data_IF_352508652580
#
_entry.id   IF_352508652580
#
_cell.length_a   1.000
_cell.length_b   1.000
_cell.length_c   1.000
_cell.angle_alpha   90.00
_cell.angle_beta   90.00
_cell.angle_gamma   90.00
#
_symmetry.space_group_name_H-M   'P 1'
#
loop_
_entity.id
_entity.type
_entity.pdbx_description
1 polymer ?
#
# COMPACT_ATOMS: atom_id res chain seq x y z
N UNK A 1 18.80 -52.32 13.47
CA UNK A 1 17.32 -51.86 13.31
C UNK A 1 16.82 -52.92 11.97
N UNK A 2 15.80 -53.50 12.12
CA UNK A 2 15.20 -54.54 10.81
C UNK A 2 15.19 -53.30 9.42
N UNK A 3 15.33 -54.17 8.20
CA UNK A 3 15.22 -53.76 7.13
C UNK A 3 13.96 -53.46 7.18
N UNK A 4 13.51 -52.66 7.23
CA UNK A 4 11.23 -52.13 7.21
C UNK A 4 11.04 -52.24 6.06
N UNK A 5 11.35 -51.82 5.32
CA UNK A 5 11.42 -51.40 3.52
C UNK A 5 12.34 -52.13 2.81
N UNK A 6 11.67 -53.16 2.14
CA UNK A 6 12.84 -53.89 0.75
C UNK A 6 12.11 -54.28 -0.50
N UNK A 7 12.89 -53.92 -1.55
CA UNK A 7 12.34 -54.18 -2.87
C UNK A 7 12.94 -55.94 -2.75
N UNK A 8 12.11 -56.46 -3.28
CA UNK A 8 12.21 -58.13 -2.92
C UNK A 8 12.26 -58.68 -4.34
N UNK A 9 11.56 -57.87 -5.21
CA UNK A 9 11.88 -58.36 -6.79
C UNK A 9 11.55 -56.89 -7.77
N UNK A 10 12.39 -56.75 -8.68
CA UNK A 10 12.36 -55.84 -9.76
C UNK A 10 11.50 -56.14 -10.84
N UNK A 11 10.71 -54.88 -11.50
CA UNK A 11 9.94 -55.24 -11.96
C UNK A 11 10.73 -55.77 -13.44
N UNK A 12 9.92 -56.82 -14.27
CA UNK A 12 10.55 -57.83 -15.37
C UNK A 12 9.49 -56.98 -16.69
N UNK A 13 9.84 -56.02 -17.51
CA UNK A 13 8.81 -55.85 -18.77
C UNK A 13 9.88 -56.58 -19.94
N UNK A 14 8.57 -57.96 -20.26
CA UNK A 14 9.00 -58.42 -21.53
C UNK A 14 8.48 -58.25 -22.98
N UNK A 15 9.51 -57.26 -23.87
CA UNK A 15 9.21 -56.65 -24.88
C UNK A 15 9.28 -57.55 -25.78
N UNK A 16 8.61 -57.27 -27.35
CA UNK A 16 9.09 -57.79 -28.89
C UNK A 16 8.93 -56.62 -29.43
N UNK A 17 8.82 -55.61 -29.34
CA UNK A 17 8.34 -54.64 -30.52
C UNK A 17 9.53 -54.97 -31.73
N UNK A 18 10.71 -54.60 -31.23
CA UNK A 18 11.90 -54.78 -32.72
C UNK A 18 11.41 -55.64 -33.52
N UNK A 19 10.26 -56.89 -33.29
CA UNK A 19 10.12 -58.07 -33.93
C UNK A 19 8.86 -57.63 -34.88
N UNK A 20 8.05 -56.56 -34.59
CA UNK A 20 7.12 -55.93 -35.34
C UNK A 20 7.38 -54.63 -36.32
N UNK A 21 8.82 -53.97 -35.79
CA UNK A 21 8.93 -52.75 -36.69
C UNK A 21 8.64 -52.58 -37.95
N UNK A 22 9.50 -53.63 -38.84
CA UNK A 22 9.40 -54.22 -40.14
C UNK A 22 7.99 -54.22 -40.64
N UNK A 23 7.02 -55.10 -39.77
CA UNK A 23 5.73 -55.50 -40.24
C UNK A 23 5.28 -54.26 -39.91
N UNK A 24 5.04 -52.60 -39.11
CA UNK A 24 4.23 -51.73 -38.81
C UNK A 24 4.86 -50.98 -40.16
N UNK A 25 6.24 -50.76 -40.32
CA UNK A 25 6.62 -49.56 -41.04
C UNK A 25 6.46 -50.03 -42.36
N UNK A 26 5.97 -51.36 -43.10
CA UNK A 26 5.58 -51.77 -44.46
C UNK A 26 4.51 -51.25 -44.29
N UNK A 27 3.33 -51.66 -42.76
CA UNK A 27 1.81 -51.44 -42.86
C UNK A 27 1.40 -50.00 -42.94
N UNK A 28 2.09 -49.07 -42.24
CA UNK A 28 2.17 -47.69 -42.62
C UNK A 28 2.33 -47.01 -44.39
N UNK A 29 3.81 -47.58 -44.65
CA UNK A 29 3.92 -47.29 -45.90
C UNK A 29 3.11 -47.43 -46.56
N UNK A 30 2.41 -49.09 -46.86
CA UNK A 30 1.52 -49.37 -47.58
C UNK A 30 0.11 -48.38 -47.68
N UNK A 31 -0.71 -47.97 -46.38
CA UNK A 31 -1.42 -47.35 -46.11
C UNK A 31 -1.10 -45.70 -46.54
N UNK A 32 -0.12 -45.20 -46.33
CA UNK A 32 0.02 -43.68 -47.13
C UNK A 32 0.68 -43.60 -48.37
N UNK A 33 0.81 -44.93 -49.24
CA UNK A 33 0.30 -45.12 -50.58
C UNK A 33 -0.78 -44.99 -51.16
N UNK A 34 -1.79 -45.25 -50.76
CA UNK A 34 -3.46 -44.98 -51.02
C UNK A 34 -3.45 -43.98 -51.39
N UNK A 35 -3.97 -43.71 -53.12
CA UNK A 35 -4.55 -42.16 -53.69
C UNK A 35 -6.08 -42.12 -53.16
N UNK A 36 -6.31 -41.29 -52.57
CA UNK A 36 -7.86 -40.63 -51.94
C UNK A 36 -8.02 -39.95 -53.10
N UNK A 37 -9.30 -40.59 -53.74
CA UNK A 37 -10.29 -39.74 -54.72
C UNK A 37 -11.79 -40.21 -54.37
N UNK A 38 -12.77 -39.61 -54.90
CA UNK A 38 -14.16 -39.73 -54.78
C UNK A 38 -14.78 -41.00 -54.94
N UNK A 39 -13.82 -42.23 -55.33
CA UNK A 39 -14.10 -43.72 -55.72
C UNK A 39 -13.46 -44.55 -54.42
N UNK A 40 -12.26 -44.13 -54.29
CA UNK A 40 -11.74 -44.79 -52.86
C UNK A 40 -11.45 -44.07 -51.67
N UNK A 41 -12.39 -43.21 -51.55
CA UNK A 41 -12.15 -42.64 -49.82
C UNK A 41 -13.08 -43.50 -49.19
N UNK A 42 -14.05 -44.57 -49.12
CA UNK A 42 -14.10 -45.83 -48.55
C UNK A 42 -13.21 -46.28 -48.35
N UNK A 43 -12.38 -46.65 -48.96
CA UNK A 43 -11.46 -47.63 -48.89
C UNK A 43 -10.26 -47.48 -48.24
N UNK A 44 -9.88 -46.24 -48.35
CA UNK A 44 -8.93 -45.13 -47.55
C UNK A 44 -9.27 -44.80 -45.85
N UNK A 45 -10.65 -44.51 -46.02
CA UNK A 45 -11.57 -44.52 -44.29
C UNK A 45 -11.37 -45.96 -43.79
N UNK A 46 -11.31 -47.15 -44.68
CA UNK A 46 -11.29 -48.12 -43.67
C UNK A 46 -10.40 -48.93 -43.14
N UNK A 47 -8.96 -48.51 -44.56
CA UNK A 47 -7.72 -48.69 -43.89
C UNK A 47 -7.24 -47.65 -42.58
N UNK A 48 -7.47 -46.71 -42.46
CA UNK A 48 -7.43 -45.62 -41.50
C UNK A 48 -7.77 -46.16 -40.11
N UNK A 49 -9.05 -46.75 -40.33
CA UNK A 49 -9.60 -46.81 -38.97
C UNK A 49 -8.65 -48.44 -38.67
N UNK A 50 -9.31 -49.01 -39.49
CA UNK A 50 -7.73 -50.33 -38.88
C UNK A 50 -6.80 -50.27 -38.49
N UNK A 51 -5.57 -49.01 -38.96
CA UNK A 51 -4.47 -48.90 -38.40
C UNK A 51 -4.61 -48.51 -37.05
N UNK A 52 -5.42 -47.34 -37.17
CA UNK A 52 -6.39 -46.65 -35.73
C UNK A 52 -6.37 -48.03 -34.85
N UNK A 53 -6.85 -48.95 -35.23
CA UNK A 53 -7.20 -50.20 -34.13
C UNK A 53 -6.16 -51.05 -33.48
N UNK A 54 -5.12 -51.15 -34.44
CA UNK A 54 -4.33 -51.83 -34.39
C UNK A 54 -3.15 -51.08 -33.17
N UNK A 55 -2.75 -49.90 -33.56
CA UNK A 55 -2.35 -48.64 -32.58
C UNK A 55 -2.41 -48.53 -31.20
N UNK A 56 -4.18 -48.23 -31.45
CA UNK A 56 -5.04 -48.37 -29.60
C UNK A 56 -4.85 -49.33 -29.24
N UNK A 57 -4.63 -51.29 -29.68
CA UNK A 57 -4.01 -52.34 -28.76
C UNK A 57 -2.83 -52.44 -28.85
N UNK A 58 -2.11 -51.53 -28.96
CA UNK A 58 -0.69 -51.42 -28.80
C UNK A 58 -0.24 -50.52 -27.90
N UNK A 59 -1.39 -49.93 -27.58
CA UNK A 59 -1.16 -48.73 -26.35
C UNK A 59 -1.85 -49.04 -24.90
N UNK A 60 -2.68 -49.88 -25.61
CA UNK A 60 -3.55 -50.39 -24.29
C UNK A 60 -2.58 -51.04 -23.54
N UNK A 61 -1.95 -52.37 -24.15
CA UNK A 61 -0.54 -53.57 -23.74
C UNK A 61 0.05 -52.44 -23.33
N UNK A 62 0.90 -51.19 -23.79
CA UNK A 62 2.06 -50.41 -22.98
C UNK A 62 1.48 -49.81 -21.89
N UNK A 63 0.44 -49.45 -21.49
CA UNK A 63 -0.50 -48.84 -20.26
C UNK A 63 -0.60 -50.27 -19.25
N UNK A 64 -1.18 -51.02 -19.76
CA UNK A 64 -1.30 -52.29 -18.91
C UNK A 64 -0.23 -52.59 -18.18
N UNK A 65 1.01 -52.57 -19.22
CA UNK A 65 2.56 -52.86 -18.49
C UNK A 65 2.91 -51.77 -17.36
N UNK A 66 2.79 -50.71 -17.69
CA UNK A 66 2.81 -49.27 -17.02
C UNK A 66 1.81 -49.82 -15.72
N UNK A 67 0.84 -49.73 -15.89
CA UNK A 67 0.56 -49.98 -14.65
C UNK A 67 0.82 -51.42 -13.51
N UNK A 68 0.99 -52.29 -14.38
CA UNK A 68 1.12 -53.35 -13.33
C UNK A 68 2.52 -53.17 -12.76
N UNK A 69 3.57 -52.44 -13.58
CA UNK A 69 4.44 -51.99 -12.57
C UNK A 69 4.72 -51.05 -11.40
N UNK A 70 3.91 -49.83 -11.88
CA UNK A 70 3.67 -49.25 -10.63
C UNK A 70 2.70 -49.13 -9.71
N UNK A 71 1.48 -49.99 -9.97
CA UNK A 71 0.55 -50.15 -9.15
C UNK A 71 0.83 -50.59 -7.55
N UNK A 72 1.99 -51.74 -7.10
CA UNK A 72 2.69 -52.22 -6.41
C UNK A 72 3.18 -50.86 -5.75
N UNK A 73 4.05 -49.81 -6.39
CA UNK A 73 4.80 -48.74 -5.90
C UNK A 73 3.82 -47.51 -5.40
N UNK A 74 2.52 -47.55 -5.72
CA UNK A 74 1.54 -47.01 -5.48
C UNK A 74 0.90 -47.13 -4.33
N UNK A 75 0.69 -48.44 -4.15
CA UNK A 75 0.29 -49.30 -3.06
C UNK A 75 1.26 -49.12 -1.96
N UNK A 76 2.43 -49.25 -1.54
CA UNK A 76 3.50 -48.80 -1.26
C UNK A 76 3.77 -46.99 -0.20
N UNK A 77 3.60 -46.63 -1.72
CA UNK A 77 3.60 -45.01 -1.20
C UNK A 77 2.31 -44.80 -0.51
N UNK A 78 0.95 -45.12 -0.58
CA UNK A 78 -0.10 -45.29 0.34
C UNK A 78 0.17 -45.77 1.67
N UNK A 79 0.30 -46.94 1.64
CA UNK A 79 0.88 -47.32 3.00
C UNK A 79 2.04 -46.41 4.06
N UNK A 80 2.70 -46.07 2.81
CA UNK A 80 4.03 -45.15 3.76
C UNK A 80 3.49 -43.91 4.31
N UNK A 81 2.95 -43.28 3.67
CA UNK A 81 1.84 -42.10 3.41
C UNK A 81 1.01 -42.26 4.85
N UNK A 82 0.35 -42.85 5.24
CA UNK A 82 -0.23 -43.15 5.87
C UNK A 82 0.48 -43.45 7.36
N UNK A 83 1.25 -44.52 7.25
CA UNK A 83 1.66 -45.12 8.27
C UNK A 83 3.04 -44.42 9.13
N UNK A 84 3.85 -43.63 8.46
CA UNK A 84 4.96 -42.76 8.51
C UNK A 84 4.78 -41.32 8.33
N UNK A 85 4.72 -40.85 6.79
CA UNK A 85 4.54 -39.51 6.49
C UNK A 85 3.70 -38.77 7.00
N UNK A 86 2.10 -38.81 7.55
CA UNK A 86 1.04 -38.41 7.96
C UNK A 86 1.22 -38.12 9.26
N UNK A 87 1.88 -39.18 9.89
CA UNK A 87 1.95 -39.52 11.65
C UNK A 87 2.76 -38.89 12.30
N UNK A 88 3.95 -38.51 10.93
CA UNK A 88 5.07 -37.47 11.93
C UNK A 88 5.07 -35.90 11.15
N UNK A 89 4.70 -35.87 10.42
CA UNK A 89 3.65 -34.37 9.55
C UNK A 89 2.86 -33.71 11.01
N UNK A 90 1.98 -35.06 11.36
CA UNK A 90 0.88 -34.59 12.43
C UNK A 90 1.54 -34.05 13.82
N UNK A 91 2.44 -35.14 13.77
CA UNK A 91 3.53 -35.06 15.38
C UNK A 91 4.30 -33.62 15.12
N UNK A 92 5.10 -33.36 13.69
CA UNK A 92 5.85 -32.25 14.04
C UNK A 92 4.72 -30.83 13.91
N UNK A 93 4.08 -30.49 13.31
CA UNK A 93 2.74 -29.57 13.54
C UNK A 93 1.97 -29.12 14.77
N UNK A 94 2.10 -30.47 15.57
CA UNK A 94 1.29 -30.53 16.92
C UNK A 94 2.26 -29.77 18.03
N UNK A 95 4.01 -30.25 17.85
CA UNK A 95 5.06 -30.38 18.49
C UNK A 95 5.47 -29.04 18.48
N UNK A 96 5.61 -28.36 16.78
CA UNK A 96 5.67 -26.57 16.73
C UNK A 96 4.50 -25.81 17.49
N UNK A 97 3.49 -26.25 17.55
CA UNK A 97 2.00 -25.30 17.94
C UNK A 97 2.42 -25.35 19.67
N UNK A 98 2.77 -26.63 20.40
CA UNK A 98 3.07 -26.25 21.47
C UNK A 98 4.50 -25.36 21.77
N UNK A 99 5.65 -25.38 20.98
CA UNK A 99 6.54 -24.73 21.14
C UNK A 99 6.31 -23.31 21.15
N UNK A 100 5.32 -23.11 19.77
CA UNK A 100 5.13 -21.72 19.53
C UNK A 100 4.21 -20.94 20.54
N UNK A 101 3.15 -21.53 21.14
CA UNK A 101 2.20 -21.46 22.21
C UNK A 101 3.35 -20.86 23.76
N UNK A 102 4.07 -21.88 24.24
CA UNK A 102 4.87 -21.76 25.04
C UNK A 102 5.71 -20.62 25.14
N UNK A 103 6.24 -20.11 24.17
CA UNK A 103 7.19 -19.10 23.45
C UNK A 103 6.56 -17.88 23.84
N UNK A 104 5.39 -17.57 22.94
CA UNK A 104 3.90 -16.76 23.09
C UNK A 104 3.57 -15.97 24.34
N UNK A 105 3.65 -17.24 25.82
CA UNK A 105 2.78 -17.20 27.00
C UNK A 105 4.43 -16.73 27.85
N UNK A 106 5.88 -16.97 27.19
CA UNK A 106 7.10 -16.44 28.15
C UNK A 106 7.14 -15.00 27.67
N UNK A 107 6.73 -14.51 26.19
CA UNK A 107 6.91 -13.58 26.01
C UNK A 107 5.63 -12.29 26.55
N UNK A 108 4.61 -12.58 26.67
CA UNK A 108 3.48 -12.00 27.17
C UNK A 108 3.74 -12.05 28.67
N UNK A 109 3.80 -12.89 29.22
CA UNK A 109 4.16 -12.60 30.74
C UNK A 109 5.47 -11.71 30.80
N UNK A 110 6.61 -11.63 30.24
CA UNK A 110 8.03 -10.76 30.12
C UNK A 110 6.99 -9.06 29.86
N UNK A 111 6.54 -8.99 28.78
CA UNK A 111 6.01 -7.90 28.35
C UNK A 111 4.79 -7.31 29.76
N UNK A 112 3.47 -8.57 30.33
CA UNK A 112 3.27 -7.56 31.43
C UNK A 112 3.91 -7.44 32.57
N UNK A 113 4.97 -7.93 32.99
CA UNK A 113 5.84 -7.29 34.21
C UNK A 113 6.26 -6.50 32.98
N UNK A 114 6.37 -5.92 32.38
CA UNK A 114 7.66 -4.29 31.65
C UNK A 114 6.25 -3.84 31.87
N UNK A 115 4.98 -3.56 31.61
CA UNK A 115 3.60 -3.08 31.68
C UNK A 115 3.72 -2.44 33.05
N UNK A 116 3.60 -3.05 33.85
CA UNK A 116 3.21 -2.91 35.57
C UNK A 116 4.31 -2.15 36.16
N UNK A 117 5.85 -2.78 35.52
CA UNK A 117 7.05 -1.42 36.09
C UNK A 117 6.39 -0.24 35.19
N UNK A 118 6.57 -0.50 34.10
CA UNK A 118 6.12 0.92 33.08
C UNK A 118 5.30 2.00 34.07
N UNK A 119 4.21 1.18 34.23
CA UNK A 119 2.78 2.04 34.77
C UNK A 119 3.60 2.60 36.64
N UNK A 120 4.63 1.80 37.29
CA UNK A 120 4.73 2.09 38.16
C UNK A 120 5.71 3.18 38.49
N UNK A 121 6.77 3.54 37.22
CA UNK A 121 7.44 4.62 36.74
C UNK A 121 6.57 5.73 36.58
N UNK A 122 5.67 5.40 35.76
CA UNK A 122 5.21 6.63 35.65
C UNK A 122 4.18 7.20 36.34
N UNK A 123 3.61 6.41 37.40
CA UNK A 123 3.12 6.87 38.97
C UNK A 123 4.13 7.47 39.32
N UNK A 124 5.38 6.81 39.57
CA UNK A 124 6.14 7.70 40.52
C UNK A 124 6.91 8.79 40.22
N UNK A 125 6.66 9.51 39.28
CA UNK A 125 7.06 10.50 37.85
C UNK A 125 5.57 11.14 37.87
N UNK A 126 4.66 10.80 38.49
CA UNK A 126 3.30 11.64 37.99
C UNK A 126 2.80 11.72 36.71
N UNK A 127 3.27 11.02 35.52
CA UNK A 127 3.28 11.15 34.31
C UNK A 127 2.12 10.10 33.89
N UNK A 128 0.92 10.88 33.61
CA UNK A 128 -0.52 10.16 32.79
C UNK A 128 -0.16 9.91 31.60
N UNK A 129 -0.19 10.38 30.62
CA UNK A 129 -0.15 10.98 29.39
C UNK A 129 0.59 10.19 28.18
N UNK A 130 1.90 9.62 28.78
CA UNK A 130 2.64 8.40 27.71
C UNK A 130 1.55 7.26 27.92
N UNK A 131 2.08 6.14 26.64
CA UNK A 131 2.05 4.61 26.43
C UNK A 131 3.21 3.85 26.56
N UNK A 132 3.25 2.79 26.89
CA UNK A 132 4.17 2.03 27.05
C UNK A 132 4.89 1.40 25.80
N UNK A 133 3.67 1.61 24.73
CA UNK A 133 4.63 1.30 23.35
C UNK A 133 5.45 2.22 22.35
N UNK A 134 5.36 3.14 23.17
CA UNK A 134 5.77 5.13 22.75
C UNK A 134 7.42 5.20 22.86
N UNK A 135 7.73 3.70 23.90
CA UNK A 135 9.12 3.48 24.92
C UNK A 135 9.86 2.60 23.14
N UNK A 136 8.93 1.73 22.37
CA UNK A 136 9.97 1.60 21.27
C UNK A 136 10.19 0.28 21.47
N UNK A 137 9.76 -0.41 23.21
CA UNK A 137 10.74 -2.17 23.43
C UNK A 137 10.32 -2.67 22.36
N UNK A 138 11.68 -3.97 21.87
CA UNK A 138 10.91 -5.10 21.22
C UNK A 138 11.46 -6.33 22.27
N UNK A 139 10.80 -7.30 22.97
CA UNK A 139 10.45 -8.27 23.91
C UNK A 139 11.14 -9.23 22.99
N UNK A 140 12.60 -9.99 22.94
CA UNK A 140 12.60 -11.55 21.95
C UNK A 140 12.95 -12.08 23.43
N UNK A 141 12.93 -13.62 22.46
CA UNK A 141 12.90 -15.11 23.40
C UNK A 141 14.36 -14.79 24.55
N UNK A 142 15.60 -13.95 24.24
CA UNK A 142 16.64 -14.07 25.04
C UNK A 142 16.22 -12.97 26.47
N UNK A 143 15.50 -11.74 25.94
CA UNK A 143 14.83 -10.95 26.82
C UNK A 143 13.72 -11.62 27.75
N UNK A 144 13.03 -12.99 27.24
CA UNK A 144 11.75 -13.10 28.01
C UNK A 144 12.07 -14.47 28.99
N UNK A 145 13.52 -14.80 28.67
CA UNK A 145 13.59 -16.05 28.84
C UNK A 145 14.27 -15.67 30.62
N UNK A 146 15.02 -14.45 30.48
CA UNK A 146 15.72 -13.53 31.54
C UNK A 146 14.33 -13.23 33.17
N UNK A 147 14.94 -13.70 34.08
CA UNK A 147 13.91 -13.27 35.44
C UNK A 147 13.46 -12.01 35.51
N UNK A 148 14.26 -11.16 35.09
CA UNK A 148 14.29 -9.53 35.21
C UNK A 148 15.07 -9.23 33.85
N UNK A 149 14.12 -8.38 32.79
CA UNK A 149 14.84 -8.28 31.77
C UNK A 149 15.46 -6.84 32.16
N UNK A 150 16.56 -7.03 32.63
CA UNK A 150 17.50 -6.06 33.17
C UNK A 150 17.49 -4.91 32.22
N UNK A 151 17.83 -4.88 30.98
CA UNK A 151 17.98 -3.97 29.77
C UNK A 151 16.89 -3.25 29.42
N UNK A 152 15.78 -3.92 29.21
CA UNK A 152 14.42 -3.49 28.67
C UNK A 152 14.29 -2.54 30.07
N UNK A 153 14.55 -2.56 31.25
CA UNK A 153 13.85 -2.06 32.42
C UNK A 153 14.68 -0.79 32.63
N UNK A 154 15.96 -1.08 32.54
CA UNK A 154 16.83 0.63 32.19
C UNK A 154 16.33 1.10 30.96
N UNK A 155 15.64 0.39 29.75
CA UNK A 155 15.24 1.57 28.35
C UNK A 155 14.09 2.25 29.14
N UNK A 156 13.11 1.83 29.96
CA UNK A 156 11.97 2.31 30.36
C UNK A 156 12.47 3.14 31.25
N UNK A 157 13.24 2.95 32.44
CA UNK A 157 14.08 3.75 33.24
C UNK A 157 13.91 5.65 32.49
N UNK A 158 15.13 4.90 31.69
CA UNK A 158 15.46 5.92 30.99
C UNK A 158 14.43 7.07 30.42
N UNK A 159 13.33 6.02 29.43
CA UNK A 159 12.80 6.51 28.97
C UNK A 159 11.44 7.48 29.54
N UNK A 160 11.11 7.07 30.70
CA UNK A 160 10.31 7.78 31.53
C UNK A 160 11.33 9.10 32.36
N UNK A 161 12.24 8.57 33.14
CA UNK A 161 12.85 9.85 33.43
C UNK A 161 13.33 11.17 32.63
N UNK A 162 13.63 10.73 30.88
CA UNK A 162 13.65 11.37 30.09
C UNK A 162 12.69 12.51 29.70
N UNK A 163 11.29 12.15 29.74
CA UNK A 163 10.20 12.73 30.07
C UNK A 163 10.02 13.41 30.97
N UNK A 164 10.18 13.35 32.46
CA UNK A 164 9.90 13.69 33.37
C UNK A 164 10.77 14.88 33.65
N UNK A 165 12.12 14.40 33.00
CA UNK A 165 13.15 15.98 32.58
C UNK A 165 12.56 16.84 31.97
N UNK A 166 11.90 16.52 30.72
CA UNK A 166 11.23 17.40 29.84
C UNK A 166 10.29 18.33 30.24
N UNK A 167 9.07 17.69 31.30
CA UNK A 167 8.03 17.84 31.51
C UNK A 167 8.76 19.02 32.89
N UNK A 168 9.39 18.71 33.81
CA UNK A 168 10.02 19.43 34.47
C UNK A 168 10.50 20.95 34.10
N UNK A 169 11.53 20.93 32.35
CA UNK A 169 11.88 21.68 32.04
C UNK A 169 11.21 22.50 31.24
N UNK A 170 10.11 22.60 30.76
CA UNK A 170 8.55 23.06 30.01
C UNK A 170 8.29 23.66 31.17
N UNK A 171 8.10 23.03 32.40
CA UNK A 171 7.30 23.79 33.31
C UNK A 171 8.06 24.76 34.21
N UNK A 172 9.46 25.20 33.81
CA UNK A 172 9.97 26.49 34.21
C UNK A 172 10.15 27.65 33.03
N UNK A 173 9.31 27.26 32.01
CA UNK A 173 9.61 28.57 30.72
C UNK A 173 8.30 29.46 30.74
N UNK A 174 8.48 30.28 29.84
CA UNK A 174 7.30 31.28 29.59
C UNK A 174 6.44 30.04 28.72
N UNK A 175 5.26 30.38 28.83
CA UNK A 175 4.33 29.69 27.78
C UNK A 175 4.56 28.09 27.86
N UNK A 176 4.68 27.91 29.12
CA UNK A 176 5.05 26.33 29.57
C UNK A 176 3.69 25.87 29.41
N UNK A 177 2.41 26.09 29.08
CA UNK A 177 1.05 25.55 28.54
C UNK A 177 1.51 24.88 27.05
N UNK A 178 1.24 25.95 26.48
CA UNK A 178 1.53 26.02 25.36
C UNK A 178 2.60 24.85 24.63
N UNK A 179 3.40 24.78 25.13
CA UNK A 179 4.58 24.00 25.13
C UNK A 179 4.42 22.69 25.73
N UNK A 180 3.69 22.32 26.68
CA UNK A 180 3.26 21.15 27.00
C UNK A 180 2.32 20.30 26.14
N UNK A 181 1.52 21.41 25.66
CA UNK A 181 0.64 20.70 24.44
C UNK A 181 1.07 20.44 23.75
N UNK A 182 2.17 21.09 22.93
CA UNK A 182 2.77 20.25 21.87
C UNK A 182 3.85 19.67 22.19
N UNK A 183 4.45 19.09 23.16
CA UNK A 183 5.43 18.37 23.83
C UNK A 183 4.32 17.43 24.22
N UNK A 184 3.35 16.86 25.10
CA UNK A 184 2.38 15.62 24.54
C UNK A 184 2.12 15.31 23.44
N UNK A 185 2.13 15.51 22.50
CA UNK A 185 2.13 15.07 21.09
C UNK A 185 3.42 14.60 20.61
N UNK A 186 4.50 14.86 20.87
CA UNK A 186 5.59 14.51 20.28
C UNK A 186 6.70 13.69 20.89
N UNK A 187 6.15 13.74 22.36
CA UNK A 187 7.51 13.77 23.16
C UNK A 187 9.36 14.46 22.72
N UNK A 188 9.17 15.58 21.94
CA UNK A 188 10.47 16.23 21.85
C UNK A 188 10.29 17.76 22.61
N UNK A 189 11.21 18.03 23.38
CA UNK A 189 11.02 18.88 24.45
C UNK A 189 11.50 20.30 23.55
N UNK A 190 13.02 20.48 22.57
CA UNK A 190 13.56 20.83 21.56
C UNK A 190 12.23 21.54 20.90
N UNK A 191 11.78 20.42 20.07
CA UNK A 191 10.80 20.79 18.88
C UNK A 191 9.09 21.33 19.23
N UNK A 192 9.59 21.38 20.45
CA UNK A 192 8.10 21.31 20.78
C UNK A 192 7.95 22.95 21.21
N UNK A 193 9.15 23.34 22.29
CA UNK A 193 9.46 24.39 22.27
C UNK A 193 9.89 25.49 21.09
N UNK A 194 11.05 25.04 19.79
CA UNK A 194 11.04 25.92 18.78
C UNK A 194 9.88 26.22 18.01
N UNK A 195 8.56 24.87 18.31
CA UNK A 195 7.76 25.38 17.70
C UNK A 195 6.67 26.45 17.99
N UNK A 196 6.56 26.28 19.61
CA UNK A 196 5.67 27.63 20.29
C UNK A 196 6.06 29.12 19.82
N UNK A 197 7.78 29.06 19.70
CA UNK A 197 8.33 30.38 20.20
C UNK A 197 8.29 30.78 17.81
N UNK A 198 8.45 29.61 17.18
CA UNK A 198 8.13 30.42 16.10
C UNK A 198 6.84 30.91 15.85
N UNK A 199 5.90 30.47 16.56
CA UNK A 199 4.34 30.65 16.29
C UNK A 199 4.45 32.10 16.86
N UNK A 200 4.63 32.17 17.93
CA UNK A 200 4.29 33.51 19.00
C UNK A 200 5.35 34.41 18.15
N UNK A 201 6.40 34.40 17.31
CA UNK A 201 6.99 35.39 16.49
C UNK A 201 6.23 35.50 15.50
N UNK A 202 5.75 34.66 14.70
CA UNK A 202 4.91 35.28 13.82
C UNK A 202 3.79 35.43 13.70
N UNK A 203 2.79 35.38 15.03
CA UNK A 203 1.76 35.97 15.33
C UNK A 203 1.75 37.71 15.52
N UNK A 204 3.15 38.21 16.40
CA UNK A 204 3.61 39.28 16.65
C UNK A 204 3.97 40.29 15.27
N UNK A 205 4.85 39.24 14.57
CA UNK A 205 4.95 40.05 12.76
C UNK A 205 3.88 40.16 12.46
N UNK A 206 2.73 39.50 12.17
CA UNK A 206 1.71 40.15 11.94
C UNK A 206 0.78 41.06 12.56
N UNK A 207 0.72 40.94 14.04
CA UNK A 207 -0.08 42.15 14.78
C UNK A 207 1.10 43.46 13.75
N UNK A 208 1.84 43.52 13.88
CA UNK A 208 2.74 44.79 13.94
C UNK A 208 2.38 45.11 12.09
N UNK A 209 2.78 44.15 11.60
CA UNK A 209 2.15 44.74 10.19
C UNK A 209 0.63 44.95 9.76
N UNK A 210 -0.22 44.62 10.87
CA UNK A 210 -1.68 44.46 10.42
C UNK A 210 -2.08 46.19 11.08
N UNK A 211 -1.42 46.27 12.33
CA UNK A 211 -1.17 48.04 12.62
C UNK A 211 -0.71 49.34 12.12
N UNK A 212 0.73 48.35 11.50
CA UNK A 212 1.02 49.35 9.86
C UNK A 212 -0.03 49.87 8.82
N UNK A 213 -0.91 48.48 8.38
CA UNK A 213 -1.45 48.59 7.69
C UNK A 213 -2.61 49.39 7.92
N UNK A 214 -3.02 49.49 9.33
CA UNK A 214 -4.47 50.59 9.88
C UNK A 214 -3.91 51.89 10.08
N UNK A 215 -2.92 52.29 10.25
CA UNK A 215 -2.01 53.40 10.43
C UNK A 215 -2.40 54.07 9.38
N UNK A 216 -1.51 53.44 7.61
CA UNK A 216 -1.70 53.58 6.48
C UNK A 216 -2.82 54.02 6.14
N UNK A 217 -4.00 53.20 6.44
CA UNK A 217 -5.95 53.36 5.92
C UNK A 217 -6.33 54.61 6.49
N UNK A 218 -5.40 54.83 7.80
CA UNK A 218 -5.62 56.08 8.59
C UNK A 218 -5.59 57.49 7.61
N UNK A 219 -4.02 57.40 7.51
CA UNK A 219 -3.70 58.95 6.61
C UNK A 219 -4.19 58.91 5.64
N UNK A 220 -4.35 57.55 4.86
CA UNK A 220 -5.25 57.40 3.23
C UNK A 220 -6.43 57.70 3.38
N UNK A 221 -7.19 57.76 4.26
CA UNK A 221 -8.18 58.17 4.42
C UNK A 221 -8.26 59.70 4.88
N UNK A 222 -7.50 59.81 6.24
CA UNK A 222 -7.28 61.83 6.35
C UNK A 222 -7.09 62.45 4.95
N UNK A 223 -5.93 61.98 3.97
CA UNK A 223 -5.54 62.43 2.93
C UNK A 223 -7.36 62.78 1.97
N UNK A 224 -7.58 61.47 1.55
CA UNK A 224 -8.57 61.31 0.42
C UNK A 224 -9.97 62.58 1.50
N UNK A 225 -10.08 62.51 2.36
CA UNK A 225 -11.32 63.99 3.49
C UNK A 225 -10.55 65.11 2.82
N UNK A 226 -9.11 65.39 3.13
CA UNK A 226 -8.65 66.85 2.73
C UNK A 226 -8.55 66.87 0.97
N UNK A 227 -8.86 66.44 0.66
CA UNK A 227 -9.14 65.74 -0.88
C UNK A 227 -10.27 66.34 -1.13
N UNK A 228 -11.88 65.51 -0.72
CA UNK A 228 -13.03 65.91 -0.85
C UNK A 228 -13.31 67.05 0.02
N UNK A 229 -12.48 67.58 0.85
CA UNK A 229 -12.71 69.12 1.77
C UNK A 229 -12.29 70.38 1.08
N UNK A 230 -11.03 69.74 0.18
CA UNK A 230 -10.42 70.92 -1.01
C UNK A 230 -11.04 70.72 -2.38
N UNK A 231 -11.90 70.00 -2.75
CA UNK A 231 -13.01 70.26 -3.83
C UNK A 231 -13.80 71.53 -3.28
N UNK A 232 -13.79 72.98 -4.20
CA UNK A 232 -14.72 73.71 -3.46
C UNK A 232 -16.16 72.96 -4.00
N UNK A 233 -17.16 73.35 -3.39
CA UNK A 233 -18.34 73.08 -3.74
C UNK A 233 -18.86 73.58 -4.96
N UNK A 234 -18.62 72.92 -5.88
CA UNK A 234 -19.31 73.40 -7.10
C UNK A 234 -20.76 73.22 -6.95
N UNK A 235 -21.16 74.81 -6.69
CA UNK A 235 -22.25 75.13 -7.45
C UNK A 235 -22.42 74.70 -8.60
N UNK A 236 -24.35 74.14 -8.90
CA UNK A 236 -24.13 73.18 -9.99
C UNK A 236 -24.47 74.36 -11.10
N UNK A 237 -23.31 74.28 -12.23
CA UNK A 237 -23.54 75.14 -13.24
C UNK A 237 -24.65 73.59 -14.08
N UNK A 238 -25.41 74.62 -15.06
CA UNK A 238 -25.79 74.04 -15.72
C UNK A 238 -25.85 72.55 -16.53
N UNK A 239 -26.93 72.11 -16.93
CA UNK A 239 -27.21 70.64 -17.62
C UNK A 239 -25.76 71.29 -18.82
N UNK A 240 -25.00 71.02 -18.76
CA UNK A 240 -24.36 71.36 -20.02
C UNK A 240 -25.00 70.19 -21.18
N UNK A 241 -25.04 70.22 -22.15
CA UNK A 241 -25.93 69.34 -22.77
C UNK A 241 -24.26 69.01 -23.73
N UNK A 242 -24.02 67.30 -23.53
CA UNK A 242 -23.07 66.71 -23.88
C UNK A 242 -23.07 67.10 -25.19
N UNK A 243 -21.40 67.78 -25.40
CA UNK A 243 -21.30 68.37 -27.02
C UNK A 243 -20.97 66.61 -27.92
N UNK A 244 -22.05 66.50 -28.88
CA UNK A 244 -21.93 64.96 -29.62
C UNK A 244 -20.39 65.68 -30.39
N UNK A 245 -19.49 64.34 -30.20
CA UNK A 245 -18.55 64.84 -30.81
C UNK A 245 -18.79 63.31 -32.03
N UNK A 246 -19.14 64.15 -33.71
CA UNK A 246 -18.87 62.92 -34.96
C UNK A 246 -17.94 62.68 -35.25
N UNK A 247 -17.27 61.52 -35.15
CA UNK A 247 -16.24 60.81 -36.03
C UNK A 247 -16.83 59.61 -36.73
N UNK A 248 -15.95 59.74 -38.59
CA UNK A 248 -16.76 58.91 -39.13
C UNK A 248 -14.99 58.07 -39.46
N UNK A 249 -15.67 56.48 -39.17
CA UNK A 249 -14.14 55.73 -39.22
C UNK A 249 -14.52 54.38 -40.43
N UNK A 250 -13.81 53.73 -40.83
CA UNK A 250 -14.15 52.71 -41.52
C UNK A 250 -13.65 51.28 -41.02
N UNK A 251 -13.91 50.36 -40.72
CA UNK A 251 -13.90 49.07 -39.88
C UNK A 251 -13.81 47.73 -41.15
N UNK A 252 -12.81 47.12 -41.08
CA UNK A 252 -12.70 45.87 -41.97
C UNK A 252 -12.63 44.80 -40.56
N UNK A 253 -13.85 44.13 -40.72
CA UNK A 253 -13.92 43.09 -39.10
C UNK A 253 -15.14 42.15 -39.90
N UNK A 254 -14.66 40.81 -39.29
CA UNK A 254 -15.77 39.79 -39.81
C UNK A 254 -17.22 39.92 -39.11
N UNK A 255 -18.13 39.10 -39.77
CA UNK A 255 -19.51 39.29 -39.12
C UNK A 255 -19.76 39.51 -38.24
N UNK A 256 -19.59 38.40 -36.97
CA UNK A 256 -19.22 38.27 -35.55
C UNK A 256 -18.79 39.41 -35.06
N UNK A 257 -18.09 40.06 -35.07
CA UNK A 257 -17.20 40.91 -34.64
C UNK A 257 -18.04 42.78 -34.82
N UNK A 258 -18.17 42.59 -36.31
CA UNK A 258 -19.66 43.69 -36.27
C UNK A 258 -20.88 43.77 -35.63
N UNK A 259 -21.19 41.97 -35.02
CA UNK A 259 -22.62 42.10 -34.23
C UNK A 259 -22.06 42.95 -32.90
N UNK A 260 -20.91 42.40 -32.27
CA UNK A 260 -20.53 42.36 -31.40
C UNK A 260 -20.17 44.07 -31.06
N UNK A 261 -19.74 44.79 -32.23
CA UNK A 261 -19.33 46.50 -31.89
C UNK A 261 -20.85 47.24 -32.36
N UNK A 262 -21.97 46.80 -32.68
CA UNK A 262 -22.72 47.06 -32.85
C UNK A 262 -23.91 46.80 -31.47
N UNK A 263 -23.62 45.75 -30.73
CA UNK A 263 -23.67 45.45 -29.49
C UNK A 263 -23.12 46.44 -28.39
N UNK A 264 -21.84 46.64 -28.08
CA UNK A 264 -21.39 47.83 -27.95
C UNK A 264 -21.65 49.15 -27.76
N UNK A 265 -22.03 49.71 -28.90
CA UNK A 265 -22.64 50.92 -29.14
C UNK A 265 -24.13 51.07 -28.64
N UNK A 266 -24.59 50.17 -28.72
CA UNK A 266 -26.37 50.11 -28.42
C UNK A 266 -26.25 50.31 -27.03
N UNK A 267 -25.72 49.30 -26.17
CA UNK A 267 -25.50 49.10 -24.25
C UNK A 267 -24.89 50.72 -24.12
N UNK A 268 -24.00 51.08 -24.85
CA UNK A 268 -23.82 52.18 -24.17
C UNK A 268 -24.40 53.80 -24.81
N UNK A 269 -25.39 53.41 -25.85
CA UNK A 269 -26.64 54.36 -26.23
C UNK A 269 -25.83 55.40 -27.23
N UNK A 270 -24.70 54.87 -27.96
CA UNK A 270 -23.88 55.88 -28.88
C UNK A 270 -24.64 55.69 -30.07
N UNK A 271 -24.89 56.55 -30.33
CA UNK A 271 -25.58 56.99 -31.78
C UNK A 271 -24.64 56.83 -33.11
N UNK A 272 -24.88 55.79 -34.06
CA UNK A 272 -23.90 55.71 -35.12
C UNK A 272 -24.65 55.28 -36.58
N UNK A 273 -24.29 55.73 -37.61
CA UNK A 273 -25.04 56.02 -39.15
C UNK A 273 -24.29 54.82 -39.64
#
# INVERSE_FOLDING_TARGET
>A
MNELIRVAQLPVIEERLRAMKETVDKRVGEALALVCNEETVQAVKAVRADLNKEFQTLEEQRKAAKKAVLGPYEQFEAVYKECVSDAFRAADAALKGKVDATEREIKQRCEDGLREYFAELCAAERIDFIRFEQAGLKVDMASAKQKTPKKLREQLADFVAGVACSVELISGMDDAEEIMVEFKRTLDAPAAISAVQERHRRIEAEKEAQALREVQRAREAEVVAKVEAAVPTAVDPPVQAEQLYKCTFTVHATKPQLRKLKGFLNQEGIRYE
#
